data_IF_809640627206
#
_entry.id   IF_809640627206
#
_cell.length_a   1.000
_cell.length_b   1.000
_cell.length_c   1.000
_cell.angle_alpha   90.00
_cell.angle_beta   90.00
_cell.angle_gamma   90.00
#
_symmetry.space_group_name_H-M   'P 1'
#
loop_
_entity.id
_entity.type
_entity.pdbx_description
1 polymer ?
#
# COMPACT_ATOMS: atom_id res chain seq x y z
N UNK A 1 -47.55 -6.61 14.28
CA UNK A 1 -47.16 -6.99 12.76
C UNK A 1 -46.08 -5.48 12.85
N UNK A 2 -46.35 -4.37 12.67
CA UNK A 2 -45.48 -3.68 12.40
C UNK A 2 -43.97 -3.51 12.60
N UNK A 3 -43.84 -4.17 13.97
CA UNK A 3 -42.26 -4.14 14.27
C UNK A 3 -41.29 -5.58 13.39
N UNK A 4 -41.79 -6.67 12.95
CA UNK A 4 -41.48 -7.46 12.04
C UNK A 4 -40.65 -6.51 10.58
N UNK A 5 -41.68 -5.91 9.62
CA UNK A 5 -41.60 -5.23 9.09
C UNK A 5 -40.32 -3.85 8.88
N UNK A 6 -40.18 -3.30 9.85
CA UNK A 6 -39.17 -2.70 10.46
C UNK A 6 -38.10 -3.05 10.61
N UNK A 7 -38.36 -4.24 11.01
CA UNK A 7 -36.89 -5.31 10.65
C UNK A 7 -36.11 -5.38 9.77
N UNK A 8 -36.92 -6.24 9.05
CA UNK A 8 -36.82 -6.29 7.29
C UNK A 8 -36.49 -5.50 6.46
N UNK A 9 -36.91 -3.93 7.10
CA UNK A 9 -36.35 -3.12 5.96
C UNK A 9 -35.25 -2.83 6.28
N UNK A 10 -34.90 -2.64 7.52
CA UNK A 10 -33.48 -2.64 8.04
C UNK A 10 -32.56 -3.21 7.95
N UNK A 11 -32.97 -4.60 7.81
CA UNK A 11 -31.71 -5.29 7.85
C UNK A 11 -31.63 -5.28 6.07
N UNK A 12 -32.68 -5.14 5.05
CA UNK A 12 -32.43 -5.10 3.79
C UNK A 12 -32.11 -3.52 3.03
N UNK A 13 -31.58 -2.21 4.05
CA UNK A 13 -31.08 -0.91 3.75
C UNK A 13 -29.53 -2.14 4.38
N UNK A 14 -29.04 -2.65 5.25
CA UNK A 14 -27.43 -2.95 5.17
C UNK A 14 -26.96 -3.73 4.11
N UNK A 15 -28.01 -4.71 4.19
CA UNK A 15 -27.29 -5.31 2.33
C UNK A 15 -27.11 -4.46 1.21
N UNK A 16 -28.27 -3.68 0.99
CA UNK A 16 -28.31 -2.66 0.15
C UNK A 16 -26.63 -1.60 -0.01
N UNK A 17 -27.15 -1.08 1.92
CA UNK A 17 -25.44 -0.15 1.75
C UNK A 17 -23.75 -1.18 1.67
N UNK A 18 -23.88 -2.22 2.16
CA UNK A 18 -22.32 -2.60 2.26
C UNK A 18 -22.25 -3.46 0.79
N UNK A 19 -23.41 -3.35 0.03
CA UNK A 19 -23.07 -4.13 -1.75
C UNK A 19 -22.86 -2.70 -2.40
N UNK A 20 -23.33 -1.58 -2.20
CA UNK A 20 -22.55 -0.18 -3.19
C UNK A 20 -21.71 0.34 -2.57
N UNK A 21 -20.99 0.24 -1.37
CA UNK A 21 -19.73 -0.13 -0.67
C UNK A 21 -18.61 -0.36 -1.16
N UNK A 22 -18.43 -1.86 -1.51
CA UNK A 22 -18.24 -2.77 -2.39
C UNK A 22 -18.22 -2.36 -3.71
N UNK A 23 -18.90 -1.97 -4.56
CA UNK A 23 -19.13 -1.59 -5.39
C UNK A 23 -18.45 -0.39 -6.25
N UNK A 24 -18.48 0.38 -5.12
CA UNK A 24 -17.12 1.41 -5.32
C UNK A 24 -16.40 1.49 -4.97
N UNK A 25 -15.59 0.56 -3.76
CA UNK A 25 -14.43 0.49 -4.06
C UNK A 25 -13.83 -0.50 -5.09
N UNK A 26 -14.36 -1.34 -5.75
CA UNK A 26 -14.13 -1.92 -6.54
C UNK A 26 -13.82 -1.43 -7.72
N UNK A 27 -14.61 0.29 -8.39
CA UNK A 27 -14.35 0.62 -9.36
C UNK A 27 -13.38 1.36 -9.00
N UNK A 28 -12.95 1.98 -7.74
CA UNK A 28 -11.89 2.66 -7.93
C UNK A 28 -10.49 1.67 -7.68
N UNK A 29 -10.53 0.72 -7.71
CA UNK A 29 -9.65 -0.47 -7.61
C UNK A 29 -9.31 -0.38 -9.31
N UNK A 30 -10.64 -0.60 -10.27
CA UNK A 30 -10.79 -1.19 -11.25
C UNK A 30 -9.51 0.53 -12.07
N UNK A 31 -10.33 1.41 -11.44
CA UNK A 31 -9.37 2.12 -12.48
C UNK A 31 -8.07 3.03 -12.07
N UNK A 32 -7.98 2.38 -10.67
CA UNK A 32 -5.92 2.38 -10.70
C UNK A 32 -5.57 1.46 -11.26
N UNK A 33 -6.03 0.22 -11.50
CA UNK A 33 -5.32 -1.30 -12.15
C UNK A 33 -5.43 -0.75 -13.79
N UNK A 34 -6.36 -0.03 -14.72
CA UNK A 34 -5.90 1.16 -15.76
C UNK A 34 -4.97 1.62 -16.14
N UNK A 35 -4.84 2.85 -15.01
CA UNK A 35 -3.71 3.64 -14.96
C UNK A 35 -2.38 2.94 -14.98
N UNK A 36 -2.09 1.71 -13.81
CA UNK A 36 -0.69 0.90 -13.62
C UNK A 36 -0.62 0.47 -15.02
N UNK A 37 -1.24 -0.20 -15.59
CA UNK A 37 -1.10 -1.08 -16.83
C UNK A 37 -0.81 -0.26 -17.97
N UNK A 38 -1.78 0.80 -18.15
CA UNK A 38 -0.88 1.77 -19.25
C UNK A 38 0.71 2.50 -19.00
N UNK A 39 1.17 2.34 -17.14
CA UNK A 39 2.22 2.90 -17.27
C UNK A 39 3.24 1.83 -17.25
N UNK A 40 3.05 0.48 -16.65
CA UNK A 40 3.66 -0.36 -17.16
C UNK A 40 4.09 -0.99 -18.76
N UNK A 41 2.77 -0.32 -19.67
CA UNK A 41 3.47 -0.40 -21.25
C UNK A 41 4.19 0.50 -21.56
N UNK A 42 4.14 1.90 -21.30
CA UNK A 42 5.46 2.73 -20.95
C UNK A 42 6.74 2.27 -20.91
N UNK A 43 7.19 1.41 -19.87
CA UNK A 43 8.26 1.05 -19.61
C UNK A 43 8.68 -0.42 -19.47
N UNK A 44 8.22 -1.24 -21.09
CA UNK A 44 8.18 -2.04 -21.44
C UNK A 44 7.96 -3.54 -20.43
N UNK A 45 7.01 -2.95 -19.69
CA UNK A 45 6.41 -4.14 -18.78
C UNK A 45 6.99 -4.37 -17.53
N UNK A 46 8.26 -3.06 -17.44
CA UNK A 46 8.78 -3.84 -16.27
C UNK A 46 8.92 -2.37 -15.27
N UNK A 47 8.58 -2.91 -13.56
CA UNK A 47 8.16 -1.85 -12.73
C UNK A 47 9.52 -1.65 -12.07
N UNK A 48 9.86 -0.39 -11.88
CA UNK A 48 11.36 0.20 -11.60
C UNK A 48 10.60 1.12 -10.80
N UNK A 49 11.27 1.30 -9.51
CA UNK A 49 11.41 2.73 -8.64
C UNK A 49 11.91 4.10 -8.96
N UNK A 50 11.71 4.86 -9.57
CA UNK A 50 11.83 6.01 -10.02
C UNK A 50 12.01 6.82 -8.70
N UNK A 51 13.03 6.93 -7.71
CA UNK A 51 13.31 7.34 -7.04
C UNK A 51 14.21 8.81 -6.88
N UNK A 52 13.95 10.25 -6.72
CA UNK A 52 14.34 11.20 -6.97
C UNK A 52 14.93 11.45 -5.83
N UNK A 53 14.43 11.30 -4.41
CA UNK A 53 15.15 11.48 -3.09
C UNK A 53 16.91 10.94 -2.94
N UNK A 54 17.22 11.54 -1.35
CA UNK A 54 18.74 10.91 -1.21
C UNK A 54 18.89 8.96 -1.61
N UNK A 55 19.93 8.51 -1.77
CA UNK A 55 19.91 7.29 -1.40
C UNK A 55 20.45 6.56 -0.86
N UNK A 56 19.53 5.24 0.03
CA UNK A 56 20.34 4.61 0.95
C UNK A 56 21.80 4.49 0.60
N UNK A 57 22.63 4.49 1.75
CA UNK A 57 24.34 3.54 1.65
C UNK A 57 23.65 2.44 2.06
N UNK A 58 23.93 1.37 1.09
CA UNK A 58 23.81 -0.27 1.04
C UNK A 58 24.22 -1.07 0.12
N UNK A 59 24.37 -2.66 0.68
CA UNK A 59 24.86 -2.87 -0.76
C UNK A 59 23.49 -3.11 -1.95
N UNK A 60 24.19 -3.39 -3.17
CA UNK A 60 22.99 -3.74 -3.99
C UNK A 60 22.97 -5.23 -3.72
N UNK A 61 21.23 -5.23 -4.27
CA UNK A 61 20.89 -7.19 -4.23
C UNK A 61 21.08 -7.45 -5.97
N UNK A 62 21.59 -8.98 -5.57
CA UNK A 62 21.59 -8.79 -7.14
C UNK A 62 20.61 -9.49 -8.28
N UNK A 63 19.21 -9.87 -7.33
CA UNK A 63 18.05 -9.39 -8.06
C UNK A 63 17.59 -8.09 -8.31
N UNK A 64 17.63 -7.93 -7.61
CA UNK A 64 16.22 -6.03 -7.35
C UNK A 64 17.07 -5.15 -7.69
N UNK A 65 18.82 -4.74 -8.17
CA UNK A 65 19.47 -3.94 -8.36
C UNK A 65 19.89 -3.04 -6.56
N UNK A 66 20.21 -1.97 -7.12
CA UNK A 66 20.97 -0.86 -6.53
C UNK A 66 19.92 -0.40 -5.07
N UNK A 67 19.99 -0.51 -4.00
CA UNK A 67 19.78 -0.01 -2.83
C UNK A 67 19.35 1.58 -2.96
N UNK A 68 17.67 1.65 -2.68
CA UNK A 68 17.35 3.30 -3.40
C UNK A 68 16.73 4.14 -1.50
N UNK A 69 16.14 3.39 -1.01
CA UNK A 69 15.10 3.74 0.23
C UNK A 69 15.41 2.59 1.29
N UNK A 70 16.09 3.08 2.45
CA UNK A 70 16.02 2.08 3.67
C UNK A 70 14.90 3.03 4.41
N UNK A 71 14.07 2.22 5.19
CA UNK A 71 12.65 2.42 6.18
C UNK A 71 13.11 1.94 7.38
N UNK A 72 13.88 2.53 8.63
CA UNK A 72 14.35 1.61 9.76
C UNK A 72 12.97 1.05 10.59
N UNK A 73 12.65 0.26 11.01
CA UNK A 73 12.34 -0.54 11.92
C UNK A 73 12.33 0.22 13.15
N UNK A 74 11.35 0.59 13.91
CA UNK A 74 11.19 0.92 15.04
C UNK A 74 11.90 0.19 16.35
N UNK A 75 11.64 -1.10 16.29
CA UNK A 75 11.63 -1.84 17.37
C UNK A 75 13.51 -2.61 16.60
N UNK A 76 13.98 -1.55 15.92
CA UNK A 76 15.57 -2.50 15.42
C UNK A 76 15.11 -3.97 14.57
N UNK A 77 16.33 -4.10 13.83
CA UNK A 77 16.78 -5.20 13.27
C UNK A 77 16.25 -4.72 11.70
N UNK A 78 16.26 -5.29 10.61
CA UNK A 78 16.34 -4.88 9.69
C UNK A 78 15.27 -4.24 9.16
N UNK A 79 15.07 -3.41 8.41
CA UNK A 79 14.06 -2.01 7.90
C UNK A 79 13.54 -2.94 6.78
N UNK A 80 12.66 -2.19 6.08
CA UNK A 80 11.68 -2.13 4.79
C UNK A 80 12.90 -1.31 3.80
N UNK A 81 13.76 -2.68 2.63
CA UNK A 81 14.48 -2.28 1.70
C UNK A 81 14.04 -2.06 0.62
N UNK A 82 14.16 -1.22 -0.29
CA UNK A 82 13.63 -0.58 -1.21
C UNK A 82 14.58 -0.16 -2.56
N UNK A 83 14.21 -1.59 -3.27
CA UNK A 83 15.36 -1.39 -4.21
C UNK A 83 14.83 -0.97 -5.67
N UNK A 84 15.63 -0.72 -6.86
CA UNK A 84 15.16 -0.15 -7.80
C UNK A 84 13.84 -1.62 -8.69
N UNK A 85 14.20 -2.74 -8.35
CA UNK A 85 13.12 -3.87 -9.15
C UNK A 85 12.38 -4.36 -8.34
N UNK A 86 12.60 -4.22 -6.99
CA UNK A 86 11.94 -4.73 -5.99
C UNK A 86 12.04 -4.12 -4.65
N UNK A 87 11.58 -5.23 -3.44
CA UNK A 87 11.92 -4.76 -1.98
C UNK A 87 12.15 -6.29 -1.18
N UNK A 88 12.26 -6.05 -0.09
CA UNK A 88 12.88 -7.04 0.70
C UNK A 88 12.27 -6.30 2.35
N UNK A 89 11.64 -7.48 2.87
CA UNK A 89 10.62 -7.15 4.16
C UNK A 89 11.08 -7.81 5.32
N UNK A 90 11.69 -7.98 5.86
CA UNK A 90 12.33 -8.94 6.79
C UNK A 90 12.86 -10.11 5.86
N UNK A 91 12.43 -11.48 5.70
CA UNK A 91 12.11 -12.35 5.05
C UNK A 91 11.68 -12.74 3.45
N UNK A 92 10.38 -11.51 3.34
CA UNK A 92 9.47 -11.67 2.24
C UNK A 92 10.59 -10.75 1.07
N UNK A 93 10.68 -11.20 0.03
CA UNK A 93 11.40 -10.11 -1.47
C UNK A 93 10.22 -10.45 -2.23
N UNK A 94 10.02 -9.08 -2.79
CA UNK A 94 9.11 -8.91 -3.30
C UNK A 94 9.45 -8.14 -4.90
N UNK A 95 9.21 -9.04 -5.82
CA UNK A 95 9.80 -8.15 -6.98
C UNK A 95 8.61 -6.63 -7.59
N UNK A 96 8.84 -5.52 -8.17
CA UNK A 96 7.96 -4.58 -8.00
C UNK A 96 6.63 -5.02 -9.59
N UNK A 97 7.20 -6.38 -10.15
CA UNK A 97 6.68 -6.70 -11.01
C UNK A 97 5.14 -7.81 -10.80
N UNK A 98 5.66 -8.03 -9.48
CA UNK A 98 4.61 -8.80 -8.97
C UNK A 98 3.47 -7.73 -8.11
N UNK A 99 3.47 -6.52 -8.12
CA UNK A 99 2.81 -6.04 -8.13
C UNK A 99 1.46 -5.19 -8.53
N UNK A 100 0.49 -5.04 -8.27
CA UNK A 100 -0.64 -5.18 -9.31
C UNK A 100 -0.80 -3.47 -8.79
N UNK A 101 -0.84 -3.00 -7.75
CA UNK A 101 -1.09 -1.34 -7.28
C UNK A 101 -0.33 -1.52 -5.77
N UNK A 102 0.08 0.37 -5.75
CA UNK A 102 0.38 0.71 -4.30
C UNK A 102 -0.56 1.97 -3.79
N UNK A 103 -1.14 1.89 -2.85
CA UNK A 103 -1.63 2.98 -2.07
C UNK A 103 -1.12 3.49 -0.70
N UNK A 104 -0.67 4.91 -0.39
CA UNK A 104 -0.39 5.36 0.85
C UNK A 104 -1.68 5.93 1.05
N UNK A 105 -1.93 5.66 2.61
CA UNK A 105 -3.20 6.01 3.31
C UNK A 105 -2.80 6.72 3.96
N UNK A 106 -3.08 8.05 4.27
CA UNK A 106 -2.56 8.74 5.75
C UNK A 106 -3.54 8.68 7.03
N UNK A 107 -2.52 8.17 8.29
CA UNK A 107 -3.86 8.22 9.25
C UNK A 107 -3.59 9.18 9.89
N UNK A 108 -4.39 9.84 10.94
CA UNK A 108 -4.83 10.90 11.78
C UNK A 108 -3.33 10.73 12.83
N UNK A 109 -2.93 9.23 13.25
CA UNK A 109 -1.74 9.06 14.44
C UNK A 109 -2.67 9.26 15.52
N UNK A 110 -1.74 8.86 16.72
CA UNK A 110 -2.40 8.73 17.87
C UNK A 110 -2.97 7.35 18.41
N UNK A 111 -3.97 8.00 19.33
CA UNK A 111 -4.42 6.82 20.38
C UNK A 111 -3.82 6.20 21.56
N UNK A 112 -4.93 5.82 22.29
CA UNK A 112 -4.52 5.57 23.55
C UNK A 112 -3.95 3.89 23.29
N UNK A 113 -5.22 3.03 23.41
CA UNK A 113 -4.96 2.07 22.83
C UNK A 113 -4.49 1.23 21.71
N UNK A 114 -3.44 -0.16 21.94
CA UNK A 114 -3.07 -0.97 20.71
C UNK A 114 -4.16 -0.64 19.14
N UNK A 115 -5.10 -0.94 19.62
CA UNK A 115 -6.10 -1.29 18.53
C UNK A 115 -6.78 0.09 17.76
N UNK A 116 -6.36 1.31 18.77
CA UNK A 116 -6.90 2.49 18.20
C UNK A 116 -5.17 3.45 17.53
N UNK A 117 -4.63 2.94 17.93
CA UNK A 117 -3.29 3.16 17.59
C UNK A 117 -3.03 2.70 16.05
N UNK A 118 -3.31 1.25 15.92
CA UNK A 118 -3.60 0.50 14.58
C UNK A 118 -4.08 0.95 13.45
N UNK A 119 -5.63 1.32 13.87
CA UNK A 119 -6.48 1.70 12.85
C UNK A 119 -5.81 3.67 12.47
N UNK A 120 -5.20 3.68 13.57
CA UNK A 120 -4.65 5.46 13.03
C UNK A 120 -3.80 5.96 12.63
N UNK A 121 -2.98 4.33 12.62
CA UNK A 121 -1.69 4.46 11.77
C UNK A 121 -1.65 4.62 9.96
N UNK A 122 -0.29 5.21 9.71
CA UNK A 122 -0.56 5.74 8.28
C UNK A 122 -0.27 4.10 7.43
N UNK A 123 -0.33 3.87 6.85
CA UNK A 123 -0.03 2.68 5.76
C UNK A 123 0.10 2.77 4.09
N UNK A 124 1.18 2.44 4.17
CA UNK A 124 1.52 2.36 2.62
C UNK A 124 1.57 0.61 2.44
N UNK A 125 0.13 0.33 1.30
CA UNK A 125 -0.52 -0.79 1.57
C UNK A 125 0.62 -1.13 -0.61
N UNK A 126 0.91 -2.27 -0.39
CA UNK A 126 1.03 -3.13 -1.82
C UNK A 126 0.46 -4.18 -1.93
N UNK A 127 -0.24 -3.88 -2.87
CA UNK A 127 -1.20 -4.97 -3.75
C UNK A 127 -0.41 -6.08 -4.30
N UNK A 128 -0.52 -7.16 -3.88
CA UNK A 128 0.15 -8.02 -5.06
C UNK A 128 -0.77 -9.23 -6.12
N UNK A 129 0.17 -9.13 -6.97
CA UNK A 129 -0.72 -10.28 -8.07
C UNK A 129 -1.38 -11.27 -7.42
N UNK A 130 -0.40 -11.95 -6.92
CA UNK A 130 -0.90 -13.13 -5.89
C UNK A 130 -0.34 -13.27 -4.74
N UNK A 131 -1.20 -13.69 -3.76
CA UNK A 131 -0.88 -13.81 -2.24
C UNK A 131 -1.46 -12.91 -1.70
N UNK A 132 -0.59 -12.74 -0.34
CA UNK A 132 -1.54 -11.45 0.59
C UNK A 132 -0.82 -9.81 0.18
N UNK A 133 -1.46 -8.74 0.83
CA UNK A 133 -1.58 -7.74 0.42
C UNK A 133 -0.58 -7.61 1.71
N UNK A 134 0.58 -6.69 1.65
CA UNK A 134 1.66 -6.35 2.70
C UNK A 134 1.29 -4.83 2.50
N UNK A 135 0.98 -4.91 4.23
CA UNK A 135 1.11 -3.44 4.35
C UNK A 135 2.34 -2.82 5.62
N UNK A 136 2.77 -1.56 5.11
CA UNK A 136 3.82 -0.98 5.92
C UNK A 136 3.29 -0.03 6.76
N UNK A 137 3.69 -0.01 7.94
CA UNK A 137 2.62 0.97 9.03
C UNK A 137 3.89 1.59 9.89
N UNK A 138 3.13 2.83 10.36
CA UNK A 138 3.98 4.07 10.62
C UNK A 138 4.29 3.72 12.43
N UNK A 139 3.41 2.87 12.91
CA UNK A 139 4.00 1.95 14.07
C UNK A 139 5.04 1.23 14.32
N UNK A 140 5.30 0.34 13.53
CA UNK A 140 6.01 -0.92 13.17
C UNK A 140 7.10 -0.38 12.10
N UNK A 141 7.09 1.08 11.02
CA UNK A 141 8.21 1.73 11.15
C UNK A 141 8.69 3.29 10.95
N UNK A 142 9.74 3.71 10.53
CA UNK A 142 10.06 5.09 10.79
C UNK A 142 10.27 5.59 9.86
N UNK A 143 9.17 6.15 8.90
CA UNK A 143 8.98 6.87 7.87
C UNK A 143 8.22 8.22 8.23
N UNK A 144 8.44 9.06 7.17
CA UNK A 144 7.45 10.53 6.91
C UNK A 144 6.66 10.07 5.85
N UNK A 145 5.27 10.98 6.21
CA UNK A 145 4.46 11.08 5.13
C UNK A 145 5.09 11.27 3.42
N UNK A 146 5.96 12.10 3.41
CA UNK A 146 7.19 12.68 2.16
C UNK A 146 7.37 11.51 1.55
N UNK A 147 7.86 10.64 2.39
CA UNK A 147 8.71 9.29 1.42
C UNK A 147 7.98 8.55 0.88
N UNK A 148 6.99 8.20 1.54
CA UNK A 148 5.97 7.16 1.58
C UNK A 148 5.25 7.51 0.11
N UNK A 149 4.76 8.96 -0.08
CA UNK A 149 3.88 9.12 -1.11
C UNK A 149 5.53 9.12 -2.47
N UNK A 150 6.39 9.39 -2.24
CA UNK A 150 7.34 9.43 -3.40
C UNK A 150 7.97 7.67 -3.61
N UNK A 151 7.50 7.16 -2.71
CA UNK A 151 7.62 5.48 -2.85
C UNK A 151 6.72 5.23 -3.57
N UNK A 152 5.36 5.49 -3.92
CA UNK A 152 4.29 5.44 -4.29
C UNK A 152 4.12 5.91 -5.57
N UNK A 153 4.95 7.00 -5.78
CA UNK A 153 4.69 7.93 -6.99
C UNK A 153 5.89 7.27 -7.81
N UNK A 154 7.03 6.37 -7.21
CA UNK A 154 8.07 6.17 -8.23
C UNK A 154 7.54 5.16 -8.64
N UNK A 155 6.92 4.11 -7.58
CA UNK A 155 6.13 2.86 -8.76
C UNK A 155 5.60 3.25 -9.61
N UNK A 156 4.80 4.27 -10.01
CA UNK A 156 4.04 4.99 -10.75
C UNK A 156 2.76 4.41 -10.50
N UNK A 157 2.06 4.51 -9.25
CA UNK A 157 0.85 4.42 -8.87
C UNK A 157 0.64 6.14 -8.47
N UNK A 158 -0.54 6.23 -8.97
CA UNK A 158 -1.12 8.16 -8.21
C UNK A 158 -1.41 7.94 -6.90
N UNK A 159 -1.36 8.61 -6.55
CA UNK A 159 -1.81 9.03 -4.93
C UNK A 159 -3.35 9.34 -5.06
N UNK A 160 -4.26 8.95 -4.36
CA UNK A 160 -5.83 9.09 -3.79
C UNK A 160 -6.05 10.31 -3.53
N UNK A 161 -6.25 10.99 -4.30
CA UNK A 161 -7.34 12.02 -4.09
C UNK A 161 -8.25 12.05 -2.78
#
# INVERSE_FOLDING_TARGET
>A
MTTGIIIILFLAFLVWMSTAIVKAWNKGASQRLSGAAAQAARHGGQYVLEWTGPRAHGAADPEFGPLLVEIPKKSGGPGALFYERGLVLGDKRVAYENLKDAAFIPGPGGGFTPAQKMRNASVLWLYRKKGDTIGIRDMSYRFDKQTMEAIQTGLGFRPQA
#
